data_IF_559162518672
#
_entry.id   IF_559162518672
#
_cell.length_a   1.000
_cell.length_b   1.000
_cell.length_c   1.000
_cell.angle_alpha   90.00
_cell.angle_beta   90.00
_cell.angle_gamma   90.00
#
_symmetry.space_group_name_H-M   'P 1'
#
loop_
_entity.id
_entity.type
_entity.pdbx_description
1 polymer ?
#
# COMPACT_ATOMS: atom_id res chain seq x y z
N UNK A 1 -11.74 -36.17 -30.87
CA UNK A 1 -12.28 -34.34 -31.17
C UNK A 1 -11.08 -33.83 -30.98
N UNK A 2 -10.31 -32.72 -31.76
CA UNK A 2 -9.07 -31.83 -31.28
C UNK A 2 -10.06 -30.50 -30.95
N UNK A 3 -10.73 -30.10 -29.85
CA UNK A 3 -10.76 -29.23 -29.36
C UNK A 3 -10.17 -28.27 -29.44
N UNK A 4 -9.84 -27.03 -30.45
CA UNK A 4 -8.93 -25.68 -30.94
C UNK A 4 -8.74 -25.49 -29.40
N UNK A 5 -7.45 -25.36 -28.44
CA UNK A 5 -7.20 -24.09 -27.39
C UNK A 5 -6.98 -22.68 -28.31
N UNK A 6 -7.04 -22.72 -29.78
CA UNK A 6 -6.89 -21.17 -30.36
C UNK A 6 -8.30 -20.68 -30.11
N UNK A 7 -9.61 -20.73 -29.74
CA UNK A 7 -10.79 -19.95 -29.84
C UNK A 7 -11.02 -18.93 -28.19
N UNK A 8 -10.04 -19.52 -27.35
CA UNK A 8 -9.81 -18.93 -25.67
C UNK A 8 -9.08 -17.45 -25.88
N UNK A 9 -7.85 -17.60 -27.00
CA UNK A 9 -6.97 -16.33 -26.61
C UNK A 9 -7.61 -15.62 -26.74
N UNK A 10 -9.08 -15.01 -27.64
CA UNK A 10 -9.76 -13.84 -28.18
C UNK A 10 -10.68 -13.66 -26.71
N UNK A 11 -10.88 -13.82 -26.16
CA UNK A 11 -11.68 -12.91 -24.78
C UNK A 11 -10.12 -11.88 -24.59
N UNK A 12 -10.54 -10.64 -25.60
CA UNK A 12 -10.27 -9.54 -25.35
C UNK A 12 -10.24 -9.20 -23.77
N UNK A 13 -8.65 -8.87 -23.46
CA UNK A 13 -8.18 -8.13 -22.18
C UNK A 13 -8.91 -6.96 -22.60
N UNK A 14 -10.03 -7.19 -21.85
CA UNK A 14 -10.91 -6.00 -21.26
C UNK A 14 -10.16 -4.94 -20.43
N UNK A 15 -9.65 -4.04 -20.42
CA UNK A 15 -9.44 -2.87 -19.76
C UNK A 15 -10.31 -2.50 -18.96
N UNK A 16 -10.09 -2.40 -17.85
CA UNK A 16 -11.11 -1.95 -16.93
C UNK A 16 -11.18 -0.14 -17.31
N UNK A 17 -11.97 0.74 -18.13
CA UNK A 17 -11.96 1.67 -18.41
C UNK A 17 -12.46 2.90 -17.00
N UNK A 18 -12.70 1.92 -16.23
CA UNK A 18 -13.52 2.85 -15.33
C UNK A 18 -11.95 3.09 -14.29
N UNK A 19 -11.59 1.90 -14.10
CA UNK A 19 -10.07 1.73 -12.99
C UNK A 19 -9.41 2.93 -13.55
N UNK A 20 -9.20 2.74 -14.96
CA UNK A 20 -7.91 3.66 -15.77
C UNK A 20 -8.64 5.32 -15.32
N UNK A 21 -9.45 5.14 -15.54
CA UNK A 21 -10.21 7.04 -15.83
C UNK A 21 -10.07 7.21 -14.05
N UNK A 22 -10.72 6.41 -13.13
CA UNK A 22 -9.92 7.06 -11.44
C UNK A 22 -8.96 7.35 -11.12
N UNK A 23 -8.13 6.12 -11.61
CA UNK A 23 -6.63 6.37 -11.66
C UNK A 23 -5.72 7.24 -12.49
N UNK A 24 -6.67 7.74 -13.56
CA UNK A 24 -6.10 8.90 -14.18
C UNK A 24 -6.54 10.68 -13.36
N UNK A 25 -7.97 10.02 -12.51
CA UNK A 25 -8.24 11.26 -12.02
C UNK A 25 -7.63 11.77 -10.67
N UNK A 26 -7.34 10.70 -10.01
CA UNK A 26 -6.30 10.79 -8.84
C UNK A 26 -4.92 11.67 -9.18
N UNK A 27 -3.93 10.78 -10.46
CA UNK A 27 -3.19 11.28 -10.52
C UNK A 27 -3.02 13.04 -10.86
N UNK A 28 -3.81 13.11 -11.95
CA UNK A 28 -3.98 14.68 -12.16
C UNK A 28 -4.55 15.65 -10.62
N UNK A 29 -5.60 14.82 -9.79
CA UNK A 29 -5.57 15.66 -8.76
C UNK A 29 -4.66 15.77 -8.19
N UNK A 30 -4.45 15.22 -7.76
CA UNK A 30 -2.82 15.21 -6.91
C UNK A 30 -1.70 15.98 -7.45
N UNK A 31 -1.24 15.58 -8.53
CA UNK A 31 -0.15 16.86 -8.91
C UNK A 31 -0.61 18.45 -9.04
N UNK A 32 -1.70 18.67 -9.22
CA UNK A 32 -2.70 19.86 -9.16
C UNK A 32 -2.20 20.10 -7.67
N UNK A 33 -2.62 19.32 -6.68
CA UNK A 33 -2.62 19.72 -5.20
C UNK A 33 -0.71 19.86 -5.04
N UNK A 34 -0.47 18.60 -5.30
CA UNK A 34 1.21 18.92 -5.07
C UNK A 34 1.50 20.15 -5.34
N UNK A 35 1.46 20.79 -6.92
CA UNK A 35 1.74 21.67 -7.23
C UNK A 35 1.51 23.10 -6.34
N UNK A 36 0.35 23.45 -5.46
CA UNK A 36 -0.58 24.39 -4.83
C UNK A 36 0.33 24.29 -3.64
N UNK A 37 0.14 22.84 -3.00
CA UNK A 37 1.06 22.89 -1.69
C UNK A 37 2.45 23.15 -1.41
N UNK A 38 3.34 22.76 -2.53
CA UNK A 38 4.87 22.95 -2.34
C UNK A 38 5.25 23.75 -3.50
N UNK A 39 4.66 24.33 -3.99
CA UNK A 39 5.44 26.07 -4.85
C UNK A 39 5.78 26.93 -4.06
N UNK A 40 5.54 27.30 -2.54
CA UNK A 40 6.20 28.09 -1.92
C UNK A 40 7.36 27.69 -1.33
N UNK A 41 7.26 26.22 -0.96
CA UNK A 41 8.42 25.53 -0.35
C UNK A 41 9.84 25.00 -1.40
N UNK A 42 9.06 25.33 -2.79
CA UNK A 42 9.84 25.08 -3.69
C UNK A 42 10.67 26.61 -4.16
N UNK A 43 10.02 27.18 -4.10
CA UNK A 43 10.39 29.04 -4.56
C UNK A 43 11.68 29.47 -3.54
N UNK A 44 11.43 28.84 -1.75
CA UNK A 44 12.45 29.23 -1.14
C UNK A 44 13.79 28.17 -1.04
N UNK A 45 13.56 27.00 -1.17
CA UNK A 45 14.40 26.05 -0.70
C UNK A 45 15.42 26.18 -2.03
N UNK A 46 14.61 26.37 -3.11
CA UNK A 46 14.89 25.90 -4.84
C UNK A 46 15.88 27.01 -6.13
N UNK A 47 14.62 27.94 -5.10
CA UNK A 47 14.65 29.29 -6.40
C UNK A 47 13.31 28.71 -7.45
N UNK A 48 12.52 27.70 -7.69
CA UNK A 48 11.75 26.87 -8.39
C UNK A 48 10.83 26.67 -7.94
N UNK A 49 9.47 27.24 -8.18
CA UNK A 49 8.26 26.74 -7.89
C UNK A 49 7.63 25.68 -8.16
N UNK A 50 8.15 25.14 -9.29
CA UNK A 50 8.07 24.35 -9.81
C UNK A 50 8.89 22.66 -9.83
N UNK A 51 10.08 22.87 -8.85
CA UNK A 51 10.97 22.05 -8.33
C UNK A 51 9.86 20.31 -8.62
N UNK A 52 9.21 20.63 -7.15
CA UNK A 52 8.98 19.33 -6.94
C UNK A 52 7.98 18.59 -7.76
N UNK A 53 7.08 19.83 -8.46
CA UNK A 53 6.08 19.40 -9.50
C UNK A 53 7.07 18.46 -10.65
N UNK A 54 7.85 18.63 -11.27
CA UNK A 54 9.15 18.23 -12.23
C UNK A 54 9.18 16.84 -11.72
N UNK A 55 10.12 16.93 -10.57
CA UNK A 55 10.08 15.63 -10.10
C UNK A 55 8.96 14.82 -9.96
N UNK A 56 8.30 14.92 -9.56
CA UNK A 56 6.71 14.13 -9.28
C UNK A 56 6.42 13.42 -11.04
N UNK A 57 6.33 14.63 -11.35
CA UNK A 57 6.05 14.27 -13.15
C UNK A 57 6.85 13.16 -13.77
N UNK A 58 8.00 13.27 -13.73
CA UNK A 58 9.35 12.48 -14.03
C UNK A 58 8.70 11.04 -13.50
N UNK A 59 8.38 11.07 -11.83
CA UNK A 59 8.31 9.76 -11.20
C UNK A 59 6.94 9.10 -11.68
N UNK A 60 5.89 9.82 -11.96
CA UNK A 60 4.51 9.98 -12.45
C UNK A 60 4.64 9.05 -13.83
N UNK A 61 5.49 9.43 -14.68
CA UNK A 61 5.80 8.93 -15.84
C UNK A 61 6.46 7.62 -15.79
N UNK A 62 8.01 7.71 -14.76
CA UNK A 62 8.17 5.97 -15.05
C UNK A 62 7.32 4.96 -14.14
N UNK A 63 6.23 5.92 -12.95
CA UNK A 63 5.26 4.67 -12.03
C UNK A 63 4.07 3.71 -13.74
N UNK A 64 4.08 4.69 -14.55
CA UNK A 64 2.92 4.64 -15.56
C UNK A 64 3.69 3.93 -16.57
N UNK A 65 4.72 3.52 -16.96
CA UNK A 65 5.63 2.88 -17.54
C UNK A 65 6.00 1.62 -17.36
N UNK A 66 6.29 1.42 -15.82
CA UNK A 66 6.25 0.63 -15.23
C UNK A 66 4.57 -0.20 -15.03
N UNK A 67 3.90 0.12 -15.04
CA UNK A 67 2.73 -0.13 -14.89
C UNK A 67 2.26 -0.78 -16.24
N UNK A 68 2.17 -0.15 -16.96
CA UNK A 68 2.14 -0.48 -18.24
C UNK A 68 3.25 -1.96 -18.73
N UNK A 69 4.35 -1.63 -18.16
CA UNK A 69 5.33 -2.91 -18.91
C UNK A 69 4.88 -4.22 -18.12
N UNK A 70 4.53 -4.02 -16.92
CA UNK A 70 4.11 -5.06 -15.85
C UNK A 70 2.35 -5.93 -15.90
N UNK A 71 1.81 -4.79 -16.97
CA UNK A 71 0.22 -5.31 -17.11
C UNK A 71 0.73 -6.23 -18.88
N UNK A 72 1.60 -5.93 -19.31
CA UNK A 72 2.03 -6.96 -20.46
C UNK A 72 2.91 -8.38 -20.13
N UNK A 73 3.55 -8.34 -18.94
CA UNK A 73 3.95 -9.60 -18.06
C UNK A 73 2.73 -10.89 -18.06
N UNK A 74 3.53 -11.33 -17.88
CA UNK A 74 2.39 -12.75 -17.48
C UNK A 74 2.78 -12.94 -15.77
N UNK A 75 0.90 -13.36 -15.53
CA UNK A 75 1.73 -13.37 -14.04
C UNK A 75 2.07 -14.71 -13.73
N UNK A 76 2.29 -15.85 -14.24
CA UNK A 76 2.94 -16.98 -13.75
C UNK A 76 4.47 -16.63 -13.57
N UNK A 77 4.88 -15.79 -14.42
CA UNK A 77 6.34 -15.45 -14.13
C UNK A 77 6.44 -14.58 -12.50
N UNK A 78 5.52 -14.46 -11.78
CA UNK A 78 5.70 -13.20 -10.51
C UNK A 78 5.79 -15.24 -9.54
N UNK A 79 5.37 -15.85 -10.24
CA UNK A 79 5.10 -17.12 -8.88
C UNK A 79 6.75 -17.66 -8.98
N UNK A 80 7.30 -17.66 -10.36
CA UNK A 80 9.34 -18.21 -9.62
C UNK A 80 10.00 -17.33 -9.05
N UNK A 81 9.25 -16.08 -9.21
CA UNK A 81 10.02 -14.68 -8.44
C UNK A 81 9.56 -14.60 -7.09
N UNK A 82 8.50 -15.27 -6.61
CA UNK A 82 7.90 -14.85 -4.77
C UNK A 82 8.85 -15.21 -4.12
N UNK A 83 9.84 -16.16 -3.86
CA UNK A 83 10.60 -16.86 -2.49
C UNK A 83 12.15 -16.04 -3.63
N UNK A 84 12.76 -15.87 -4.17
CA UNK A 84 13.89 -14.92 -4.48
C UNK A 84 13.44 -13.49 -4.20
N UNK A 85 12.24 -13.21 -4.66
CA UNK A 85 12.25 -11.15 -4.29
C UNK A 85 11.75 -11.47 -2.76
N UNK A 86 11.49 -12.37 -1.72
CA UNK A 86 11.56 -12.64 -0.33
C UNK A 86 12.71 -12.75 -0.07
N UNK A 87 13.77 -13.42 -0.20
CA UNK A 87 14.85 -13.57 0.38
C UNK A 87 15.87 -11.86 -0.07
N UNK A 88 15.33 -11.34 -1.51
CA UNK A 88 16.04 -10.38 -1.74
C UNK A 88 16.13 -9.77 -0.87
N UNK A 89 14.60 -9.42 -0.22
CA UNK A 89 13.40 -8.20 0.40
C UNK A 89 14.70 -8.47 2.11
N UNK A 90 14.52 -9.16 2.41
CA UNK A 90 15.30 -10.08 4.12
C UNK A 90 17.16 -9.15 3.46
N UNK A 91 17.76 -9.42 2.45
CA UNK A 91 18.60 -9.25 2.51
C UNK A 91 18.52 -7.62 2.49
N UNK A 92 17.99 -7.01 1.60
CA UNK A 92 17.82 -5.62 1.65
C UNK A 92 17.51 -4.84 3.12
N UNK A 93 16.60 -5.64 3.51
CA UNK A 93 16.17 -5.31 4.98
C UNK A 93 17.51 -4.89 6.56
N UNK A 94 18.37 -6.12 5.61
CA UNK A 94 19.83 -6.14 6.73
C UNK A 94 20.47 -4.96 6.22
N UNK A 95 20.37 -5.18 4.42
CA UNK A 95 21.90 -3.86 4.35
C UNK A 95 21.48 -2.79 5.08
N UNK A 96 20.08 -2.27 4.77
CA UNK A 96 19.78 -0.96 5.34
C UNK A 96 20.24 -0.53 6.92
N UNK A 97 19.50 -1.51 8.05
CA UNK A 97 20.45 -2.21 9.69
C UNK A 97 21.90 -1.61 9.37
N UNK A 98 22.59 -2.32 8.48
CA UNK A 98 23.95 -1.93 8.49
C UNK A 98 24.59 -0.86 8.07
N UNK A 99 24.24 -0.45 6.27
CA UNK A 99 24.53 0.96 6.13
C UNK A 99 23.56 1.50 5.57
N UNK A 100 22.51 1.64 6.06
CA UNK A 100 21.17 2.91 5.80
C UNK A 100 21.75 4.12 6.09
N UNK A 101 21.74 4.96 5.79
CA UNK A 101 21.66 6.60 5.90
C UNK A 101 20.38 6.79 7.52
N UNK A 102 20.98 7.17 8.61
CA UNK A 102 20.20 8.23 9.35
C UNK A 102 19.43 9.26 9.00
N UNK A 103 18.07 8.95 9.12
CA UNK A 103 17.01 10.09 8.66
C UNK A 103 16.09 10.31 9.71
N UNK A 104 16.04 11.64 10.77
CA UNK A 104 15.17 11.52 11.62
C UNK A 104 15.52 10.75 12.74
N UNK A 105 16.52 10.21 13.45
CA UNK A 105 16.66 9.24 14.41
C UNK A 105 16.29 7.43 14.04
N UNK A 106 16.29 6.97 12.54
CA UNK A 106 16.12 5.99 12.28
C UNK A 106 16.76 5.17 10.79
N UNK A 107 17.52 4.56 10.93
CA UNK A 107 17.65 3.88 9.38
C UNK A 107 17.30 2.90 8.14
N UNK A 108 16.43 4.20 7.18
CA UNK A 108 15.31 3.39 6.25
C UNK A 108 15.97 3.53 5.09
N UNK A 109 16.56 4.59 4.46
CA UNK A 109 16.90 4.35 3.44
C UNK A 109 18.78 4.12 2.97
N UNK A 110 17.87 3.49 1.42
CA UNK A 110 19.63 3.25 1.03
C UNK A 110 20.11 4.05 -0.07
N UNK A 111 21.11 4.88 0.06
CA UNK A 111 21.21 6.08 -0.97
C UNK A 111 22.88 5.60 -2.14
N UNK A 112 22.28 5.95 -3.04
CA UNK A 112 23.20 5.29 -4.15
C UNK A 112 23.08 6.95 -5.07
N UNK A 113 24.20 7.82 -4.58
CA UNK A 113 24.16 8.91 -5.31
C UNK A 113 23.20 9.60 -5.58
N UNK A 114 22.16 10.10 -6.42
CA UNK A 114 21.16 11.03 -6.61
C UNK A 114 20.05 10.43 -6.32
N UNK A 115 20.29 8.93 -6.52
CA UNK A 115 19.14 8.26 -5.87
C UNK A 115 18.91 7.88 -4.67
N UNK A 116 17.55 7.96 -3.78
CA UNK A 116 17.83 6.93 -2.66
C UNK A 116 16.56 6.38 -3.03
N UNK A 117 16.48 4.55 -2.13
CA UNK A 117 15.88 3.56 -2.04
C UNK A 117 15.54 3.28 -0.68
N UNK A 118 13.70 3.34 -0.72
CA UNK A 118 13.55 2.31 1.01
C UNK A 118 13.29 1.02 0.69
N UNK A 119 13.98 0.18 1.25
CA UNK A 119 13.47 -1.49 1.14
C UNK A 119 12.58 -1.75 1.41
N UNK A 120 12.04 -1.25 2.34
CA UNK A 120 10.71 -1.12 2.93
C UNK A 120 9.58 -1.63 2.39
N UNK A 121 9.53 -0.56 0.84
CA UNK A 121 8.65 -0.79 -0.25
C UNK A 121 8.59 -1.83 -1.11
N UNK A 122 9.81 -2.04 -1.43
CA UNK A 122 9.89 -3.71 -1.86
C UNK A 122 9.64 -4.78 -0.65
N UNK A 123 9.77 -4.73 -0.34
CA UNK A 123 9.44 -5.86 1.38
C UNK A 123 7.98 -6.24 1.00
N UNK A 124 6.92 -4.76 1.26
CA UNK A 124 5.68 -4.70 0.73
C UNK A 124 5.32 -6.17 -0.45
N UNK A 125 5.65 -5.40 -1.90
CA UNK A 125 5.38 -5.88 -2.55
C UNK A 125 5.88 -7.45 -2.84
N UNK A 126 6.98 -7.56 -1.94
CA UNK A 126 7.85 -8.81 -2.10
C UNK A 126 6.97 -9.93 -1.22
N UNK A 127 6.38 -9.43 -0.04
CA UNK A 127 5.60 -10.17 0.97
C UNK A 127 4.18 -10.58 0.24
N UNK A 128 3.30 -9.83 -0.50
CA UNK A 128 2.41 -10.03 -1.09
C UNK A 128 2.22 -11.16 -2.30
N UNK A 129 3.43 -10.96 -3.08
CA UNK A 129 3.69 -12.13 -3.73
C UNK A 129 4.14 -13.72 -3.15
N UNK A 130 4.78 -13.61 -2.31
CA UNK A 130 5.64 -14.94 -1.44
C UNK A 130 4.06 -15.24 -0.77
N UNK A 131 3.15 -14.50 0.12
CA UNK A 131 2.35 -15.27 0.80
C UNK A 131 1.22 -15.60 -0.36
N UNK A 132 0.62 -14.85 -1.27
CA UNK A 132 0.26 -15.49 -2.36
C UNK A 132 0.33 -16.93 -2.98
N UNK A 133 1.88 -16.87 -2.83
CA UNK A 133 2.22 -18.31 -3.75
C UNK A 133 2.57 -19.27 -2.38
N UNK A 134 3.00 -19.36 -1.16
CA UNK A 134 2.71 -19.92 -0.35
C UNK A 134 1.00 -20.74 0.15
N UNK A 135 0.28 -19.13 0.02
CA UNK A 135 -1.21 -19.88 0.53
C UNK A 135 -2.05 -20.65 -0.77
N UNK A 136 -1.34 -20.30 -2.25
CA UNK A 136 -2.11 -21.17 -3.31
C UNK A 136 -1.33 -22.76 -2.95
N UNK A 137 -0.24 -22.75 -2.41
CA UNK A 137 0.59 -24.46 -2.59
C UNK A 137 0.12 -25.02 -1.50
N UNK A 138 -0.47 -24.28 -0.41
CA UNK A 138 -1.00 -25.03 0.71
C UNK A 138 -2.52 -24.59 0.64
N UNK A 139 -2.88 -24.85 -0.19
CA UNK A 139 -4.61 -24.23 -0.13
C UNK A 139 -5.85 -25.16 0.41
N UNK A 140 -5.16 -26.76 -0.09
CA UNK A 140 -6.16 -27.65 0.65
C UNK A 140 -5.85 -28.17 1.88
N UNK A 141 -5.14 -27.01 2.94
CA UNK A 141 -3.90 -27.35 4.31
C UNK A 141 -4.53 -26.43 4.69
N UNK A 142 -5.00 -25.33 4.25
CA UNK A 142 -5.40 -23.92 5.23
C UNK A 142 -6.91 -24.24 6.08
N UNK A 143 -7.30 -24.86 6.37
CA UNK A 143 -8.36 -25.40 7.22
C UNK A 143 -7.43 -25.48 8.18
N UNK A 144 -6.39 -26.20 8.61
CA UNK A 144 -5.46 -26.50 9.64
C UNK A 144 -4.93 -25.27 10.06
N UNK A 145 -5.00 -24.92 11.18
CA UNK A 145 -4.38 -23.94 12.22
C UNK A 145 -2.57 -23.87 12.04
N UNK A 146 -2.08 -25.00 12.36
CA UNK A 146 -0.63 -25.06 12.20
C UNK A 146 -0.14 -24.93 10.62
N UNK A 147 -0.81 -24.92 9.76
CA UNK A 147 -0.44 -24.94 8.58
C UNK A 147 -0.52 -22.88 8.36
N UNK A 148 -1.65 -22.01 9.04
CA UNK A 148 -1.91 -20.83 8.95
C UNK A 148 -0.68 -20.25 9.98
N UNK A 149 -0.46 -20.74 10.95
CA UNK A 149 0.45 -20.39 11.77
C UNK A 149 2.19 -20.33 11.22
N UNK A 150 1.91 -21.54 10.55
CA UNK A 150 3.65 -21.40 9.38
C UNK A 150 3.47 -20.25 8.33
N UNK A 151 2.92 -20.09 7.27
CA UNK A 151 2.32 -19.11 7.34
C UNK A 151 2.80 -17.75 7.49
N UNK A 152 2.02 -17.09 8.93
CA UNK A 152 2.20 -16.15 9.38
C UNK A 152 4.10 -15.79 9.99
N UNK A 153 4.44 -17.01 10.33
CA UNK A 153 5.53 -17.16 11.22
C UNK A 153 6.66 -17.13 9.95
N UNK A 154 6.06 -17.34 8.68
CA UNK A 154 7.32 -17.08 7.72
C UNK A 154 7.25 -15.38 7.33
N UNK A 155 6.33 -14.68 8.05
CA UNK A 155 6.80 -13.43 7.61
C UNK A 155 7.12 -12.56 8.33
N UNK A 156 7.82 -13.31 9.81
CA UNK A 156 8.55 -12.69 10.85
C UNK A 156 9.68 -11.84 10.67
N UNK A 157 10.20 -12.55 10.16
CA UNK A 157 11.70 -12.14 10.03
C UNK A 157 11.86 -10.98 9.26
N UNK A 158 10.71 -10.32 8.20
CA UNK A 158 10.86 -9.14 7.51
C UNK A 158 10.14 -7.96 8.12
N UNK A 159 8.97 -8.73 9.21
CA UNK A 159 8.36 -7.56 9.69
C UNK A 159 9.16 -7.42 11.05
N UNK A 160 10.12 -8.17 11.65
CA UNK A 160 10.99 -7.53 12.73
C UNK A 160 12.44 -7.02 12.19
N UNK A 161 12.94 -6.92 11.28
CA UNK A 161 13.62 -6.20 10.38
C UNK A 161 13.36 -4.66 10.08
N UNK A 162 12.12 -5.05 9.46
CA UNK A 162 11.54 -3.56 8.68
C UNK A 162 10.76 -3.07 10.53
N UNK A 163 10.48 -3.57 11.63
CA UNK A 163 10.10 -3.07 12.78
C UNK A 163 11.01 -2.41 13.59
N UNK A 164 11.97 -2.54 13.30
CA UNK A 164 13.45 -2.14 14.01
C UNK A 164 13.58 -0.58 13.33
N UNK A 165 13.29 -0.29 12.29
CA UNK A 165 13.47 0.90 11.51
C UNK A 165 12.39 1.80 11.05
N UNK A 166 11.33 0.69 10.81
CA UNK A 166 9.90 1.56 10.94
C UNK A 166 8.52 1.07 10.79
N UNK A 167 8.57 1.18 12.39
CA UNK A 167 7.37 0.26 13.13
C UNK A 167 5.57 0.33 12.75
N UNK A 168 5.53 1.61 11.70
CA UNK A 168 4.16 1.97 10.77
C UNK A 168 4.49 1.10 9.57
N UNK A 169 5.53 0.94 9.26
CA UNK A 169 6.00 -0.17 7.82
C UNK A 169 5.89 -1.69 7.92
N UNK A 170 5.80 -2.21 9.15
CA UNK A 170 5.91 -3.46 9.69
C UNK A 170 4.43 -4.03 10.27
N UNK A 171 3.89 -2.86 10.59
CA UNK A 171 2.47 -2.69 10.86
C UNK A 171 1.43 -3.14 9.68
N UNK A 172 1.72 -2.00 8.51
CA UNK A 172 1.41 -2.02 7.64
C UNK A 172 1.84 -4.05 6.62
N UNK A 173 3.22 -3.97 6.86
CA UNK A 173 3.12 -5.60 6.33
C UNK A 173 2.74 -6.60 6.78
N UNK A 174 2.06 -6.64 8.45
CA UNK A 174 1.73 -7.92 9.08
C UNK A 174 -0.11 -7.41 8.50
N UNK A 175 -0.68 -6.16 8.61
CA UNK A 175 -1.92 -6.37 8.11
C UNK A 175 -1.54 -6.83 6.58
N UNK A 176 -1.23 -6.60 5.84
CA UNK A 176 -1.38 -7.45 4.53
C UNK A 176 -1.02 -8.86 4.90
N UNK A 177 -0.25 -9.15 6.06
CA UNK A 177 -0.36 -10.69 6.19
C UNK A 177 -1.89 -11.65 6.56
N UNK A 178 -2.11 -10.86 7.31
CA UNK A 178 -3.54 -11.12 8.13
C UNK A 178 -4.20 -11.10 7.22
N UNK A 179 -4.85 -10.18 6.15
CA UNK A 179 -5.67 -9.68 5.51
C UNK A 179 -5.67 -11.41 4.26
N UNK A 180 -4.37 -11.43 3.26
CA UNK A 180 -4.69 -12.54 2.58
C UNK A 180 -4.59 -13.67 3.35
N UNK A 181 -4.52 -13.88 4.14
CA UNK A 181 -4.58 -14.99 5.33
C UNK A 181 -5.99 -15.28 5.61
N UNK A 182 -6.86 -14.39 5.99
CA UNK A 182 -8.17 -14.30 6.35
C UNK A 182 -9.21 -14.42 4.97
N UNK A 183 -8.55 -14.16 3.88
CA UNK A 183 -9.55 -14.35 2.37
C UNK A 183 -8.84 -15.53 2.01
N UNK A 184 -8.06 -16.17 2.57
CA UNK A 184 -7.57 -18.08 2.18
C UNK A 184 -7.84 -18.76 3.51
N UNK A 185 -8.37 -18.66 4.31
CA UNK A 185 -8.78 -19.23 4.97
C UNK A 185 -10.47 -19.43 5.73
N UNK A 186 -10.62 -20.50 5.62
CA UNK A 186 -12.15 -21.21 5.70
C UNK A 186 -12.97 -21.28 6.94
N UNK A 187 -11.74 -21.03 8.43
CA UNK A 187 -12.29 -20.52 9.57
C UNK A 187 -11.72 -19.47 10.00
N UNK A 188 -13.06 -18.80 10.53
CA UNK A 188 -13.00 -17.19 11.02
C UNK A 188 -12.47 -17.46 12.71
N UNK A 189 -12.21 -18.07 13.10
CA UNK A 189 -12.04 -18.59 14.56
C UNK A 189 -10.20 -18.47 14.90
N UNK A 190 -9.50 -19.06 13.43
CA UNK A 190 -8.28 -19.05 13.47
C UNK A 190 -7.32 -17.32 12.92
N UNK A 191 -8.72 -16.49 12.58
CA UNK A 191 -8.34 -14.94 12.39
C UNK A 191 -8.23 -14.55 13.83
N UNK A 192 -9.64 -14.94 14.81
CA UNK A 192 -9.74 -13.95 15.89
C UNK A 192 -8.22 -14.16 16.34
N UNK A 193 -7.46 -15.31 16.58
CA UNK A 193 -6.29 -15.84 17.26
C UNK A 193 -5.01 -15.13 16.27
N UNK A 194 -5.29 -14.64 15.56
CA UNK A 194 -3.60 -14.12 14.73
C UNK A 194 -4.05 -12.51 14.87
N UNK A 195 -4.94 -11.67 15.19
CA UNK A 195 -5.94 -10.49 15.63
C UNK A 195 -4.94 -10.56 16.70
N UNK A 196 -5.57 -11.30 17.82
CA UNK A 196 -5.24 -11.14 19.21
C UNK A 196 -4.05 -10.94 19.48
N UNK A 197 -3.34 -11.95 18.48
CA UNK A 197 -1.41 -11.98 18.42
C UNK A 197 -0.89 -11.09 18.04
N UNK A 198 -1.39 -10.49 17.20
CA UNK A 198 -1.18 -9.07 16.18
C UNK A 198 -1.26 -7.96 17.66
N UNK A 199 -2.42 -7.97 17.95
CA UNK A 199 -2.20 -6.68 19.51
C UNK A 199 -1.80 -7.20 20.21
N UNK A 200 -1.22 -8.25 21.08
CA UNK A 200 -0.45 -8.46 21.87
C UNK A 200 1.21 -7.79 21.62
N UNK A 201 1.26 -8.39 20.02
CA UNK A 201 2.55 -7.87 19.70
C UNK A 201 2.58 -6.47 19.47
N UNK A 202 1.62 -5.47 19.06
CA UNK A 202 1.80 -4.16 18.67
C UNK A 202 1.47 -3.83 20.47
N UNK A 203 1.31 -4.35 21.54
CA UNK A 203 0.76 -3.75 22.72
C UNK A 203 2.58 -3.89 23.46
N UNK A 204 3.05 -5.06 23.39
CA UNK A 204 4.54 -5.38 23.88
C UNK A 204 5.68 -4.45 23.14
N UNK A 205 5.65 -4.29 21.64
CA UNK A 205 5.94 -3.14 20.97
C UNK A 205 6.00 -1.68 21.19
N UNK A 206 4.79 -1.62 21.51
CA UNK A 206 4.49 0.01 22.00
C UNK A 206 5.19 0.31 23.77
N UNK A 207 4.53 -0.60 24.20
CA UNK A 207 5.31 -0.90 25.77
C UNK A 207 7.09 -1.10 25.88
N UNK A 208 7.36 -1.07 24.77
CA UNK A 208 9.22 -1.02 24.93
C UNK A 208 10.07 0.23 24.57
N UNK A 209 9.35 0.88 24.07
CA UNK A 209 9.64 2.43 24.06
C UNK A 209 8.53 3.87 24.34
N UNK A 210 9.39 4.70 25.33
CA UNK A 210 8.18 5.25 26.30
C UNK A 210 8.26 6.69 25.48
N UNK A 211 9.14 6.97 23.60
CA UNK A 211 8.82 7.90 22.82
C UNK A 211 7.67 7.73 22.04
N UNK A 212 7.32 6.77 21.96
CA UNK A 212 5.73 5.85 21.45
C UNK A 212 4.90 6.15 21.80
N UNK A 213 4.95 6.05 23.43
CA UNK A 213 3.74 6.34 24.13
C UNK A 213 3.86 7.80 24.07
N UNK A 214 4.87 8.84 24.23
CA UNK A 214 4.87 10.15 24.14
C UNK A 214 3.90 10.44 22.78
N UNK A 215 3.77 9.99 21.80
CA UNK A 215 3.26 9.99 20.33
C UNK A 215 1.77 10.12 20.37
N UNK A 216 1.31 9.16 20.96
CA UNK A 216 -0.30 8.59 21.75
C UNK A 216 -0.67 9.77 22.10
N UNK A 217 0.15 10.63 23.38
CA UNK A 217 -0.09 11.90 24.11
C UNK A 217 -0.38 13.16 23.34
N UNK A 218 0.44 13.10 22.47
CA UNK A 218 0.83 14.07 21.61
C UNK A 218 -0.26 14.40 20.84
N UNK A 219 -0.75 13.03 20.18
CA UNK A 219 -2.40 12.92 19.74
C UNK A 219 -3.23 13.22 20.11
N UNK A 220 -3.46 13.03 21.48
CA UNK A 220 -4.62 13.26 22.25
C UNK A 220 -4.34 14.81 22.62
N UNK A 221 -3.69 15.08 22.80
CA UNK A 221 -3.03 16.65 23.34
C UNK A 221 -1.84 17.21 22.45
N UNK A 222 -2.38 17.91 21.50
CA UNK A 222 -1.37 18.43 20.50
C UNK A 222 -0.60 19.87 21.05
N UNK A 223 -1.55 20.20 21.78
CA UNK A 223 -1.12 22.18 22.26
C UNK A 223 -0.61 21.75 23.43
N UNK A 224 -0.34 20.92 24.00
CA UNK A 224 0.77 20.64 25.28
C UNK A 224 2.09 19.96 24.92
N UNK A 225 2.43 20.18 23.59
CA UNK A 225 3.75 19.59 23.26
C UNK A 225 4.03 20.46 21.85
N UNK A 226 5.61 20.55 22.03
CA UNK A 226 6.65 21.20 20.51
C UNK A 226 6.08 20.12 19.66
N UNK A 227 6.10 18.95 19.41
CA UNK A 227 6.26 18.43 18.67
C UNK A 227 4.72 17.87 18.33
N UNK A 228 3.76 18.40 18.88
CA UNK A 228 2.24 18.87 18.55
C UNK A 228 2.05 19.43 17.10
N UNK A 229 3.21 20.83 17.18
CA UNK A 229 2.65 21.87 16.37
C UNK A 229 2.33 21.18 15.13
N UNK A 230 3.20 20.77 14.65
CA UNK A 230 2.09 19.91 12.75
C UNK A 230 0.89 19.53 12.86
N UNK A 231 0.49 18.70 14.08
CA UNK A 231 -0.83 18.49 14.53
C UNK A 231 -1.85 19.41 14.67
N UNK A 232 -1.41 20.31 15.16
CA UNK A 232 -2.07 21.57 15.51
C UNK A 232 -2.32 22.55 14.78
N UNK A 233 -1.28 22.66 13.52
CA UNK A 233 -1.72 23.28 12.53
C UNK A 233 -1.89 22.46 11.49
N UNK A 234 -2.68 21.81 11.49
CA UNK A 234 -2.74 20.42 10.39
C UNK A 234 -4.76 20.64 10.80
N UNK A 235 -4.87 20.38 11.86
CA UNK A 235 -6.27 20.74 12.87
C UNK A 235 -6.51 21.97 12.50
N UNK A 236 -6.12 23.33 12.30
CA UNK A 236 -6.15 24.37 11.85
C UNK A 236 -6.82 24.67 10.35
N UNK A 237 -5.79 23.85 9.55
CA UNK A 237 -6.07 23.99 8.29
C UNK A 237 -7.42 23.25 7.63
N UNK A 238 -7.68 21.89 8.22
CA UNK A 238 -8.89 21.59 8.37
C UNK A 238 -10.21 22.72 8.65
N UNK A 239 -10.16 22.99 9.77
CA UNK A 239 -11.22 23.49 10.43
C UNK A 239 -11.35 25.36 9.91
N UNK A 240 -10.05 25.48 8.85
CA UNK A 240 -10.44 26.93 8.71
C UNK A 240 -10.86 26.49 6.95
N UNK A 241 -11.04 25.74 6.28
CA UNK A 241 -11.61 25.80 5.45
C UNK A 241 -13.11 25.68 5.03
N UNK A 242 -13.66 25.19 5.90
CA UNK A 242 -15.08 24.81 6.19
C UNK A 242 -15.57 24.25 4.88
N UNK A 243 -17.34 24.41 4.17
CA UNK A 243 -17.43 23.65 3.48
C UNK A 243 -17.01 23.71 1.71
N UNK A 244 -16.72 24.75 1.67
CA UNK A 244 -16.04 25.08 -0.28
C UNK A 244 -15.03 25.19 0.11
N UNK A 245 -14.00 25.77 1.04
CA UNK A 245 -12.67 25.67 0.89
C UNK A 245 -12.57 26.82 0.59
N UNK A 246 -10.98 27.81 0.98
CA UNK A 246 -10.89 29.01 0.48
C UNK A 246 -10.44 29.15 -0.87
N UNK A 247 -10.60 28.22 -1.91
CA UNK A 247 -10.07 27.87 -3.31
C UNK A 247 -8.83 27.33 -3.33
N UNK A 248 -8.51 27.19 -4.64
CA UNK A 248 -6.87 26.02 -4.60
C UNK A 248 -6.08 27.43 -4.98
N UNK A 249 -4.48 27.48 -4.45
CA UNK A 249 -3.46 27.82 -3.93
C UNK A 249 -3.48 29.01 -3.23
N UNK A 250 -5.01 28.80 -2.72
CA UNK A 250 -4.78 29.86 -1.22
C UNK A 250 -4.87 29.86 -0.17
N UNK A 251 -4.18 28.65 0.55
CA UNK A 251 -3.88 28.24 1.60
C UNK A 251 -2.62 29.15 2.45
N UNK A 252 -3.31 29.87 3.54
CA UNK A 252 -2.23 30.06 4.12
C UNK A 252 -1.39 28.93 5.21
N UNK A 253 -1.56 27.96 5.19
CA UNK A 253 -1.19 27.03 6.13
C UNK A 253 0.16 26.34 5.41
N UNK A 254 0.19 26.14 3.80
CA UNK A 254 1.25 25.60 3.01
C UNK A 254 2.45 27.10 3.39
N UNK A 255 1.83 28.23 3.66
CA UNK A 255 3.70 29.25 3.60
C UNK A 255 4.07 29.12 4.83
N UNK A 256 4.52 28.18 5.28
CA UNK A 256 5.58 27.61 6.24
C UNK A 256 5.09 27.44 7.70
N UNK A 257 4.00 27.58 8.34
CA UNK A 257 3.24 27.24 8.75
C UNK A 257 2.85 25.94 9.18
N UNK A 258 2.55 24.81 8.43
CA UNK A 258 2.59 23.29 8.35
C UNK A 258 4.07 22.70 8.00
N UNK A 259 4.74 22.06 8.81
CA UNK A 259 5.97 21.75 8.16
C UNK A 259 5.55 20.37 7.07
N UNK A 260 6.09 20.53 6.40
CA UNK A 260 6.00 19.17 5.55
C UNK A 260 4.61 19.06 5.06
N UNK A 261 4.11 20.14 4.65
CA UNK A 261 2.55 20.39 4.40
C UNK A 261 2.44 19.62 3.16
N UNK A 262 3.75 19.47 1.79
CA UNK A 262 3.44 18.72 0.40
C UNK A 262 3.72 17.11 0.65
N UNK A 263 3.81 16.65 1.48
CA UNK A 263 4.19 15.20 2.14
C UNK A 263 2.83 14.44 2.84
N UNK A 264 3.45 14.50 4.30
CA UNK A 264 2.52 14.07 5.48
C UNK A 264 1.16 14.93 5.51
N UNK A 265 1.17 15.97 5.63
CA UNK A 265 -0.38 17.26 5.37
C UNK A 265 -0.71 17.47 4.42
N UNK A 266 -0.65 16.94 3.04
CA UNK A 266 -1.16 17.25 2.01
C UNK A 266 -2.59 17.36 2.09
N UNK A 267 -3.30 16.52 3.03
CA UNK A 267 -4.62 15.98 2.86
C UNK A 267 -5.36 17.46 3.69
N UNK A 268 -4.83 17.68 5.09
CA UNK A 268 -5.17 18.99 5.56
C UNK A 268 -4.86 20.25 4.42
N UNK A 269 -4.25 20.57 3.96
CA UNK A 269 -4.29 21.60 2.91
C UNK A 269 -5.13 21.68 1.48
N UNK A 270 -5.69 19.92 1.46
CA UNK A 270 -6.89 19.76 0.79
C UNK A 270 -8.24 20.35 1.09
N UNK A 271 -8.21 19.85 2.52
CA UNK A 271 -9.39 20.30 3.54
C UNK A 271 -9.58 22.20 3.48
N UNK A 272 -8.30 22.58 3.22
CA UNK A 272 -8.35 24.13 3.94
C UNK A 272 -8.39 25.27 2.36
N UNK A 273 -8.31 24.18 1.25
CA UNK A 273 -8.60 25.04 -0.02
C UNK A 273 -9.28 24.55 -0.96
N UNK A 274 -9.76 23.72 -0.72
CA UNK A 274 -11.38 22.49 -1.30
C UNK A 274 -12.22 22.33 -0.45
N UNK A 275 -12.55 22.66 0.90
CA UNK A 275 -13.13 23.03 1.95
C UNK A 275 -13.91 20.66 2.32
N UNK A 276 -14.39 20.63 2.49
CA UNK A 276 -15.54 19.25 3.28
C UNK A 276 -15.44 18.97 1.64
N UNK A 277 -16.01 19.46 0.90
CA UNK A 277 -16.33 18.82 -0.31
C UNK A 277 -15.46 18.08 -1.09
N UNK A 278 -13.97 18.56 -1.19
CA UNK A 278 -12.89 18.69 -1.88
C UNK A 278 -12.32 17.34 -1.04
N UNK A 279 -12.76 17.42 0.03
CA UNK A 279 -12.07 16.23 0.80
C UNK A 279 -12.51 15.05 0.73
N UNK A 280 -13.93 15.01 0.72
CA UNK A 280 -14.79 14.36 0.37
C UNK A 280 -14.50 13.49 -0.76
N UNK A 281 -15.02 14.42 -1.64
CA UNK A 281 -14.52 13.76 -3.42
C UNK A 281 -13.10 12.91 -3.43
N UNK A 282 -12.10 13.63 -3.17
CA UNK A 282 -10.77 12.84 -2.89
C UNK A 282 -10.77 11.34 -2.06
N UNK A 283 -12.02 11.68 -1.11
CA UNK A 283 -11.62 10.31 -0.97
C UNK A 283 -12.91 9.26 -1.44
N UNK A 284 -13.64 9.66 -2.10
CA UNK A 284 -14.71 8.71 -2.89
C UNK A 284 -14.17 8.25 -4.00
N UNK A 285 -12.66 9.08 -4.50
CA UNK A 285 -11.94 8.57 -5.33
C UNK A 285 -11.39 7.62 -5.01
N UNK A 286 -10.18 7.39 -3.81
CA UNK A 286 -10.00 6.26 -3.29
C UNK A 286 -10.64 4.73 -3.07
N UNK A 287 -12.19 5.82 -2.74
CA UNK A 287 -12.69 4.38 -2.39
C UNK A 287 -13.42 3.48 -3.34
N UNK A 288 -13.80 4.06 -4.85
CA UNK A 288 -13.93 3.59 -6.06
C UNK A 288 -12.94 2.91 -6.73
N UNK A 289 -11.55 3.49 -6.37
CA UNK A 289 -10.44 2.92 -6.50
C UNK A 289 -10.32 1.32 -5.82
N UNK A 290 -10.38 1.29 -4.67
CA UNK A 290 -10.47 -0.19 -3.95
C UNK A 290 -11.46 -0.90 -3.82
N UNK A 291 -12.88 -0.28 -4.39
CA UNK A 291 -14.31 -0.90 -4.65
C UNK A 291 -13.64 -1.49 -5.85
N UNK A 292 -12.98 -1.05 -6.93
CA UNK A 292 -13.14 -1.59 -8.52
C UNK A 292 -12.14 -3.03 -8.42
N UNK A 293 -11.17 -2.54 -7.45
CA UNK A 293 -9.88 -3.91 -7.20
C UNK A 293 -10.37 -5.16 -6.54
N UNK A 294 -11.63 -4.19 -5.44
CA UNK A 294 -12.25 -5.70 -4.69
C UNK A 294 -13.10 -6.45 -5.70
N UNK A 295 -13.92 -5.81 -6.78
CA UNK A 295 -14.69 -6.20 -7.61
C UNK A 295 -14.17 -6.93 -8.62
N UNK A 296 -12.70 -6.96 -9.17
CA UNK A 296 -11.99 -7.76 -10.31
C UNK A 296 -11.63 -9.07 -9.04
N UNK A 297 -11.36 -8.83 -8.16
CA UNK A 297 -10.33 -10.26 -6.90
C UNK A 297 -12.05 -11.06 -6.88
N UNK A 298 -12.87 -10.47 -6.53
CA UNK A 298 -14.66 -11.44 -6.63
C UNK A 298 -14.88 -11.88 -8.35
N UNK A 299 -14.55 -11.24 -9.91
CA UNK A 299 -15.12 -11.93 -10.67
C UNK A 299 -14.06 -13.14 -11.09
N UNK A 300 -13.05 -12.43 -10.10
CA UNK A 300 -11.46 -13.51 -11.30
C UNK A 300 -11.96 -15.15 -10.69
N UNK A 301 -12.19 -15.07 -9.20
CA UNK A 301 -12.78 -15.79 -8.30
C UNK A 301 -14.00 -16.84 -8.96
N UNK A 302 -14.68 -16.21 -9.24
CA UNK A 302 -16.12 -16.53 -10.13
C UNK A 302 -15.66 -17.64 -11.47
N UNK A 303 -14.85 -17.29 -12.28
CA UNK A 303 -14.55 -17.52 -13.46
C UNK A 303 -13.85 -18.54 -13.24
N UNK A 304 -12.87 -18.73 -12.22
CA UNK A 304 -11.97 -20.05 -11.78
C UNK A 304 -12.84 -21.00 -11.20
N UNK A 305 -13.28 -20.80 -10.80
CA UNK A 305 -14.64 -21.90 -10.17
C UNK A 305 -15.47 -22.44 -10.67
N UNK A 306 -16.05 -21.71 -12.07
CA UNK A 306 -16.69 -22.45 -13.14
C UNK A 306 -15.47 -23.41 -14.06
N UNK A 307 -14.33 -22.92 -14.30
CA UNK A 307 -13.55 -24.22 -14.54
C UNK A 307 -12.84 -25.30 -14.34
N UNK A 308 -13.13 -25.08 -12.76
CA UNK A 308 -12.66 -26.18 -11.53
C UNK A 308 -13.98 -27.18 -11.90
N UNK A 309 -15.12 -26.70 -11.98
CA UNK A 309 -16.22 -27.52 -11.97
C UNK A 309 -16.50 -28.34 -13.29
N UNK A 310 -16.34 -27.34 -14.29
CA UNK A 310 -16.10 -28.26 -15.46
C UNK A 310 -14.96 -29.11 -15.96
N UNK A 311 -14.40 -29.12 -15.23
CA UNK A 311 -13.18 -30.11 -15.02
C UNK A 311 -13.60 -31.47 -14.14
N UNK A 312 -13.85 -30.88 -13.11
CA UNK A 312 -14.87 -31.94 -12.15
C UNK A 312 -15.67 -33.11 -12.61
N UNK A 313 -16.40 -32.19 -13.65
CA UNK A 313 -17.70 -33.04 -14.24
C UNK A 313 -17.49 -33.87 -16.27
N UNK A 314 -15.84 -33.00 -16.32
CA UNK A 314 -15.49 -33.99 -17.52
C UNK A 314 -14.72 -35.12 -16.96
N UNK A 315 -14.53 -35.34 -15.66
CA UNK A 315 -13.50 -36.44 -15.62
C UNK A 315 -14.57 -37.98 -15.16
N UNK A 316 -15.94 -37.40 -14.70
CA UNK A 316 -16.47 -38.84 -14.65
C UNK A 316 -17.57 -39.58 -15.74
N UNK A 317 -17.11 -39.01 -16.75
CA UNK A 317 -17.84 -39.90 -18.09
C UNK A 317 -17.12 -40.39 -18.67
N UNK A 318 -16.00 -40.89 -17.99
CA UNK A 318 -15.35 -41.83 -19.44
C UNK A 318 -14.96 -43.47 -18.15
N UNK A 319 -15.64 -43.49 -17.11
CA UNK A 319 -15.70 -44.60 -16.42
C UNK A 319 -16.74 -45.88 -16.39
N UNK A 320 -17.37 -45.57 -17.46
CA UNK A 320 -18.71 -46.46 -17.59
C UNK A 320 -19.17 -47.07 -18.96
N UNK A 321 -18.13 -47.78 -19.56
CA UNK A 321 -18.90 -48.96 -20.36
C UNK A 321 -17.82 -49.82 -20.93
N UNK A 322 -17.61 -50.60 -20.34
CA UNK A 322 -17.22 -52.28 -20.62
C UNK A 322 -17.50 -53.54 -19.69
#
# INVERSE_FOLDING_TARGET
>A
MKYSWQSEQTEQKKCDRVLILVLAIIIVTGLVILYSTSAYNGEIKFQDTFYYLKKQVFATLLGIMGMWCIANIDYHIWKKWAVPGYLLSILLGVLVMLFGEEYNGSKRWLSFGPFSFQPSEFAKVAVILFLTYIILRNAEKMWKFSTVCKIVISVLPIVGLVGASNLSTAVIILGIAVILVFVASPKYGQFAWMVCLGCAFMGIFLAMESYRLERLQIWQHPEKYEKGYQTLQGLYAIGSGGLFGRGLGSSIQKLGFVPEAQNDMIFSIICEEMGLIGAVFVMLLFFILIWRFFYYCISCTRSGGSFDRIRRNGTHDDTGNS
#
